data_IF_139788018987
#
_entry.id   IF_139788018987
#
_cell.length_a   1.000
_cell.length_b   1.000
_cell.length_c   1.000
_cell.angle_alpha   90.00
_cell.angle_beta   90.00
_cell.angle_gamma   90.00
#
_symmetry.space_group_name_H-M   'P 1'
#
loop_
_entity.id
_entity.type
_entity.pdbx_description
1 polymer ?
#
# COMPACT_ATOMS: atom_id res chain seq x y z
N UNK A 1 11.15 -1.50 -8.43
CA UNK A 1 9.65 -2.56 -8.72
C UNK A 1 8.73 -2.41 -9.36
N UNK A 2 8.17 -3.23 -9.62
CA UNK A 2 7.15 -3.45 -10.84
C UNK A 2 5.59 -3.11 -10.03
N UNK A 3 4.58 -3.15 -10.86
CA UNK A 3 3.47 -3.31 -9.73
C UNK A 3 3.34 -4.59 -8.66
N UNK A 4 3.11 -5.60 -9.89
CA UNK A 4 2.88 -7.12 -8.86
C UNK A 4 3.79 -7.47 -7.89
N UNK A 5 5.23 -6.74 -7.84
CA UNK A 5 6.08 -6.58 -7.23
C UNK A 5 5.55 -5.94 -5.41
N UNK A 6 5.50 -4.40 -5.77
CA UNK A 6 4.67 -3.67 -4.92
C UNK A 6 3.42 -4.47 -3.72
N UNK A 7 2.50 -4.89 -4.91
CA UNK A 7 1.32 -5.13 -4.17
C UNK A 7 1.74 -6.33 -3.55
N UNK A 8 2.25 -7.62 -3.69
CA UNK A 8 3.11 -8.73 -3.49
C UNK A 8 3.47 -8.13 -1.75
N UNK A 9 4.52 -7.15 -1.73
CA UNK A 9 4.91 -6.68 -0.87
C UNK A 9 4.21 -6.06 0.36
N UNK A 10 2.76 -5.20 -0.22
CA UNK A 10 1.89 -4.74 0.67
C UNK A 10 1.28 -6.06 1.02
N UNK A 11 0.61 -6.85 0.46
CA UNK A 11 -0.09 -7.97 0.98
C UNK A 11 1.28 -8.38 2.06
N UNK A 12 1.96 -8.67 1.79
CA UNK A 12 2.64 -9.50 2.93
C UNK A 12 3.33 -8.47 4.00
N UNK A 13 3.55 -7.43 4.00
CA UNK A 13 3.90 -6.85 5.09
C UNK A 13 2.14 -6.30 5.83
N UNK A 14 0.89 -6.42 5.24
CA UNK A 14 -0.05 -5.55 5.82
C UNK A 14 -1.27 -6.79 6.06
N UNK A 15 -1.23 -7.60 5.19
CA UNK A 15 -2.49 -8.18 4.74
C UNK A 15 -3.37 -8.20 3.70
N UNK A 16 -4.15 -9.04 3.18
CA UNK A 16 -5.13 -8.98 2.37
C UNK A 16 -6.51 -7.65 3.09
N UNK A 17 -6.68 -7.77 4.22
CA UNK A 17 -7.71 -7.25 5.37
C UNK A 17 -7.73 -6.25 5.59
N UNK A 18 -6.34 -5.33 5.14
CA UNK A 18 -6.01 -3.78 5.87
C UNK A 18 -6.62 -3.34 4.63
N UNK A 19 -7.33 -2.13 5.37
CA UNK A 19 -7.47 -1.01 4.21
C UNK A 19 -6.99 -0.57 3.47
N UNK A 20 -5.19 -0.60 3.91
CA UNK A 20 -4.30 0.62 3.03
C UNK A 20 -4.25 -0.87 1.86
N UNK A 21 -4.07 -2.05 1.82
CA UNK A 21 -3.74 -3.27 0.60
C UNK A 21 -5.00 -3.09 -0.21
N UNK A 22 -6.00 -2.44 0.50
CA UNK A 22 -7.35 -2.55 -0.46
C UNK A 22 -7.21 -1.62 -1.56
N UNK A 23 -6.76 -0.31 -0.94
CA UNK A 23 -6.94 0.92 -1.71
C UNK A 23 -5.54 0.99 -2.79
N UNK A 24 -4.86 -0.35 -2.57
CA UNK A 24 -3.44 0.11 -3.26
C UNK A 24 -3.78 -0.54 -4.33
N UNK A 25 -4.44 -1.95 -4.08
CA UNK A 25 -4.89 -3.02 -5.10
C UNK A 25 -5.58 -2.14 -5.91
N UNK A 26 -6.78 -1.35 -5.29
CA UNK A 26 -7.45 -0.82 -6.48
C UNK A 26 -7.19 0.33 -7.27
N UNK A 27 -5.82 1.44 -6.56
CA UNK A 27 -5.59 2.16 -7.65
C UNK A 27 -3.98 1.63 -8.42
N UNK A 28 -3.96 0.49 -7.97
CA UNK A 28 -2.65 0.05 -8.84
C UNK A 28 -3.15 -0.55 -10.38
N UNK A 29 -4.78 -0.37 -10.36
CA UNK A 29 -5.11 -0.56 -11.85
C UNK A 29 -5.47 0.63 -12.68
N UNK A 30 -5.51 2.09 -11.68
CA UNK A 30 -5.41 3.02 -12.27
C UNK A 30 -4.37 3.60 -12.52
N UNK A 31 -3.17 3.75 -11.91
CA UNK A 31 -2.13 4.32 -11.77
C UNK A 31 -1.07 3.69 -12.74
N UNK A 32 0.43 4.00 -13.32
CA UNK A 32 0.97 3.52 -13.51
C UNK A 32 2.33 2.97 -12.42
N UNK A 33 3.49 2.40 -12.88
CA UNK A 33 4.31 1.93 -12.01
C UNK A 33 4.90 3.25 -10.94
N UNK A 34 5.28 4.39 -12.24
CA UNK A 34 5.82 5.28 -10.68
C UNK A 34 4.74 6.02 -10.03
N UNK A 35 3.69 5.99 -10.59
CA UNK A 35 2.84 6.59 -9.87
C UNK A 35 2.33 5.79 -8.30
N UNK A 36 2.32 4.83 -8.62
CA UNK A 36 2.14 3.45 -7.87
C UNK A 36 3.03 4.10 -6.60
N UNK A 37 4.17 3.79 -6.95
CA UNK A 37 5.51 4.07 -6.25
C UNK A 37 5.20 4.84 -5.12
N UNK A 38 4.95 5.76 -5.21
CA UNK A 38 4.45 7.18 -4.77
C UNK A 38 3.73 6.61 -3.41
N UNK A 39 2.15 6.11 -4.41
CA UNK A 39 1.15 5.29 -3.30
C UNK A 39 1.91 4.32 -2.13
N UNK A 40 2.77 3.55 -2.85
CA UNK A 40 3.44 2.58 -2.01
C UNK A 40 4.39 3.10 -0.79
N UNK A 41 5.42 4.28 -1.11
CA UNK A 41 5.59 4.82 0.16
C UNK A 41 4.73 5.74 0.75
N UNK A 42 3.78 6.03 0.80
CA UNK A 42 2.60 7.23 1.16
C UNK A 42 2.46 5.88 2.02
N UNK A 43 1.88 4.83 1.78
CA UNK A 43 1.32 3.39 2.97
C UNK A 43 2.53 3.68 3.76
N UNK A 44 3.77 3.39 3.46
CA UNK A 44 4.69 2.82 4.36
C UNK A 44 5.06 4.55 5.57
N UNK A 45 4.58 5.43 4.99
CA UNK A 45 4.57 6.61 5.84
C UNK A 45 3.50 6.34 6.80
N UNK A 46 2.05 6.21 5.97
CA UNK A 46 1.35 6.27 6.71
C UNK A 46 0.44 4.98 7.65
N UNK A 47 1.00 4.03 7.71
CA UNK A 47 0.44 2.65 8.18
C UNK A 47 0.74 2.74 9.59
N UNK A 48 2.15 2.85 9.80
CA UNK A 48 2.23 2.84 11.16
C UNK A 48 1.78 3.94 12.32
N UNK A 49 0.85 5.21 12.06
CA UNK A 49 0.56 6.00 11.91
C UNK A 49 -0.86 5.21 13.20
N UNK A 50 -1.53 4.43 11.40
CA UNK A 50 -2.68 3.86 12.42
C UNK A 50 -2.28 3.28 13.62
N UNK A 51 -1.24 2.86 14.49
CA UNK A 51 -1.23 1.60 15.11
C UNK A 51 -1.43 3.20 16.43
N UNK A 52 -0.82 4.17 16.37
CA UNK A 52 -0.88 4.99 17.50
C UNK A 52 -2.18 5.75 17.30
N UNK A 53 -3.09 5.82 16.41
CA UNK A 53 -3.82 6.66 16.71
C UNK A 53 -4.77 5.97 17.43
N UNK A 54 -4.24 4.64 18.09
CA UNK A 54 -5.64 4.06 19.24
C UNK A 54 -5.30 4.68 20.11
N UNK A 55 -4.72 5.44 20.62
CA UNK A 55 -4.02 6.10 21.59
C UNK A 55 -5.26 7.21 21.71
#
# INVERSE_FOLDING_TARGET
MTKDEMITEVIRRYGFENKWTIWFCEVAEILNETQLQDAFILIDANCYCDCEEED
#
